data_IF_687324850709
#
_entry.id   IF_687324850709
#
_cell.length_a   1.000
_cell.length_b   1.000
_cell.length_c   1.000
_cell.angle_alpha   90.00
_cell.angle_beta   90.00
_cell.angle_gamma   90.00
#
_symmetry.space_group_name_H-M   'P 1'
#
loop_
_entity.id
_entity.type
_entity.pdbx_description
1 polymer ?
#
# COMPACT_ATOMS: atom_id res chain seq x y z
N UNK A 1 -13.49 -0.11 -11.35
CA UNK A 1 -12.24 0.76 -11.01
C UNK A 1 -10.84 0.39 -11.46
N UNK A 2 -9.91 1.50 -11.38
CA UNK A 2 -8.60 1.86 -11.80
C UNK A 2 -7.95 1.88 -10.82
N UNK A 3 -7.02 1.00 -10.68
CA UNK A 3 -5.28 1.26 -9.48
C UNK A 3 -4.55 1.56 -10.25
N UNK A 4 -4.19 2.83 -10.15
CA UNK A 4 -2.94 3.14 -10.80
C UNK A 4 -2.08 3.60 -9.48
N UNK A 5 -0.87 3.05 -9.65
CA UNK A 5 0.25 3.33 -8.83
C UNK A 5 1.36 4.64 -9.05
N UNK A 6 1.81 5.60 -8.01
CA UNK A 6 2.19 6.14 -8.30
C UNK A 6 3.99 5.41 -8.64
N UNK A 7 4.63 6.68 -8.92
CA UNK A 7 6.04 6.34 -8.95
C UNK A 7 6.57 6.15 -7.91
N UNK A 8 6.63 6.86 -6.67
CA UNK A 8 6.72 6.35 -5.35
C UNK A 8 6.55 4.94 -4.75
N UNK A 9 4.91 4.86 -4.85
CA UNK A 9 4.80 3.45 -4.46
C UNK A 9 5.50 2.25 -5.61
N UNK A 10 5.45 2.51 -6.12
CA UNK A 10 6.73 1.92 -7.46
C UNK A 10 7.76 1.39 -6.70
N UNK A 11 8.93 2.52 -6.80
CA UNK A 11 9.80 2.78 -5.84
C UNK A 11 10.14 2.02 -4.72
N UNK A 12 9.39 2.32 -3.85
CA UNK A 12 8.86 1.71 -2.21
C UNK A 12 9.44 0.18 -2.58
N UNK A 13 8.28 0.16 -3.18
CA UNK A 13 7.88 -1.79 -3.90
C UNK A 13 8.94 -2.78 -4.01
N UNK A 14 9.46 -1.49 -4.93
CA UNK A 14 11.19 -2.61 -5.49
C UNK A 14 12.25 -1.99 -4.55
N UNK A 15 12.43 -1.21 -3.49
CA UNK A 15 13.02 -1.35 -2.62
C UNK A 15 13.57 -2.48 -1.84
N UNK A 16 11.93 -2.38 -1.43
CA UNK A 16 11.35 -3.53 -0.30
C UNK A 16 11.47 -4.85 -0.65
N UNK A 17 11.42 -5.43 -1.82
CA UNK A 17 11.77 -6.65 -2.59
C UNK A 17 13.05 -6.66 -2.39
N UNK A 18 14.12 -5.96 -3.08
CA UNK A 18 14.92 -5.78 -3.12
C UNK A 18 15.68 -6.06 -1.76
N UNK A 19 15.29 -5.28 -1.00
CA UNK A 19 16.01 -5.45 0.95
C UNK A 19 15.46 -6.52 1.38
N UNK A 20 13.90 -7.27 0.97
CA UNK A 20 13.92 -8.82 1.04
C UNK A 20 14.78 -10.19 0.32
N UNK A 21 15.19 -9.92 -0.36
CA UNK A 21 15.94 -10.79 -1.48
C UNK A 21 17.28 -10.86 -1.13
N UNK A 22 17.85 -9.91 -0.35
CA UNK A 22 19.28 -10.54 0.38
C UNK A 22 19.33 -11.53 1.41
N UNK A 23 17.50 -11.78 2.47
CA UNK A 23 17.78 -13.10 3.34
C UNK A 23 17.43 -13.77 2.06
N UNK A 24 16.09 -13.70 1.41
CA UNK A 24 15.25 -15.06 0.39
C UNK A 24 14.76 -14.25 -0.75
N UNK A 25 15.03 -14.72 -1.72
CA UNK A 25 14.41 -14.30 -3.10
C UNK A 25 13.03 -15.35 -3.21
N UNK A 26 12.70 -16.28 -2.37
CA UNK A 26 11.31 -16.89 -2.16
C UNK A 26 10.70 -15.84 -1.82
N UNK A 27 10.96 -15.96 -0.52
CA UNK A 27 10.18 -14.54 -0.13
C UNK A 27 9.80 -13.16 -0.41
N UNK A 28 10.71 -12.47 -1.07
CA UNK A 28 10.58 -11.33 -1.73
C UNK A 28 9.45 -11.79 -2.85
N UNK A 29 9.81 -12.53 -3.87
CA UNK A 29 8.84 -12.90 -4.74
C UNK A 29 7.25 -13.06 -4.80
N UNK A 30 6.86 -13.82 -3.31
CA UNK A 30 5.81 -14.28 -2.99
C UNK A 30 5.20 -12.76 -1.92
N UNK A 31 6.34 -11.79 -1.17
CA UNK A 31 5.72 -10.47 -0.71
C UNK A 31 5.26 -9.84 -1.96
N UNK A 32 5.91 -9.44 -3.26
CA UNK A 32 5.87 -8.70 -4.47
C UNK A 32 4.22 -9.04 -4.62
N UNK A 33 4.58 -10.54 -5.01
CA UNK A 33 2.50 -11.25 -5.62
C UNK A 33 1.56 -11.10 -4.31
N UNK A 34 1.71 -11.07 -3.44
CA UNK A 34 1.25 -10.82 -2.52
C UNK A 34 0.39 -9.01 -2.29
N UNK A 35 1.20 -8.08 -2.40
CA UNK A 35 0.58 -7.03 -2.67
C UNK A 35 0.44 -6.44 -4.33
N UNK A 36 0.37 -7.01 -5.23
CA UNK A 36 -0.16 -7.22 -6.27
C UNK A 36 -1.63 -7.58 -6.48
N UNK A 37 -1.57 -9.06 -5.62
CA UNK A 37 -3.13 -9.68 -5.63
C UNK A 37 -4.01 -8.54 -4.51
N UNK A 38 -3.71 -7.70 -3.61
CA UNK A 38 -4.01 -7.33 -2.49
C UNK A 38 -4.73 -6.15 -3.97
N UNK A 39 -3.14 -5.35 -4.20
CA UNK A 39 -3.84 -4.15 -5.18
C UNK A 39 -5.32 -4.61 -6.07
N UNK A 40 -5.30 -5.84 -6.47
CA UNK A 40 -6.26 -6.37 -7.51
C UNK A 40 -7.73 -6.51 -6.76
N UNK A 41 -7.66 -6.72 -6.06
CA UNK A 41 -9.06 -7.29 -4.94
C UNK A 41 -9.53 -5.88 -4.70
N UNK A 42 -8.82 -4.54 -4.41
CA UNK A 42 -9.33 -3.22 -3.99
C UNK A 42 -9.89 -2.98 -5.58
N UNK A 43 -10.17 -3.18 -7.07
CA UNK A 43 -10.69 -3.57 -7.68
C UNK A 43 -12.38 -3.57 -7.79
N UNK A 44 -12.24 -5.16 -7.15
CA UNK A 44 -13.87 -5.51 -6.67
C UNK A 44 -14.29 -5.17 -5.18
N UNK A 45 -13.58 -4.55 -4.07
CA UNK A 45 -13.82 -3.65 -2.78
C UNK A 45 -13.08 -3.01 -2.49
N UNK A 46 -13.31 -1.82 -3.33
CA UNK A 46 -12.82 -0.49 -3.01
C UNK A 46 -12.57 -0.06 -1.58
N UNK A 47 -13.52 -0.12 -0.60
CA UNK A 47 -13.55 -0.07 0.45
C UNK A 47 -13.30 -0.97 1.42
N UNK A 48 -12.38 -1.78 1.00
CA UNK A 48 -11.26 -2.81 1.79
C UNK A 48 -10.57 -2.60 2.54
N UNK A 49 -9.79 -1.31 2.50
CA UNK A 49 -8.84 -0.64 2.73
C UNK A 49 -9.75 0.08 3.95
N UNK A 50 -8.59 -0.15 5.05
CA UNK A 50 -9.12 0.01 6.66
C UNK A 50 -8.75 1.64 6.55
N UNK A 51 -9.70 2.64 6.57
CA UNK A 51 -10.01 4.51 6.95
C UNK A 51 -8.57 4.15 8.25
N UNK A 52 -7.71 5.02 7.70
CA UNK A 52 -6.72 5.20 9.10
C UNK A 52 -7.15 6.52 9.15
N UNK A 53 -7.58 6.88 10.51
CA UNK A 53 -8.31 7.92 11.20
C UNK A 53 -6.34 8.85 11.24
N UNK A 54 -6.18 9.64 10.51
CA UNK A 54 -4.66 11.02 10.32
C UNK A 54 -4.76 10.94 12.25
N UNK A 55 -3.59 11.01 12.35
CA UNK A 55 -3.19 11.29 14.05
C UNK A 55 -3.61 12.69 14.50
N UNK A 56 -4.36 12.68 15.55
CA UNK A 56 -4.83 13.98 16.40
C UNK A 56 -3.85 15.12 16.28
N UNK A 57 -4.50 16.04 15.10
CA UNK A 57 -4.13 17.31 14.79
C UNK A 57 -5.05 18.04 15.82
N UNK A 58 -4.38 18.04 17.02
CA UNK A 58 -5.21 18.91 18.28
C UNK A 58 -3.97 20.25 17.97
N UNK A 59 -5.56 21.20 17.37
CA UNK A 59 -5.37 22.70 17.16
C UNK A 59 -6.33 22.86 16.23
N UNK A 60 -7.27 22.58 15.57
CA UNK A 60 -8.65 22.40 14.97
C UNK A 60 -9.27 21.50 14.30
N UNK A 61 -10.03 21.15 14.49
CA UNK A 61 -10.71 19.78 14.66
C UNK A 61 -11.59 19.47 13.52
N UNK A 62 -10.33 19.01 12.13
CA UNK A 62 -10.57 18.44 11.27
C UNK A 62 -9.95 17.49 11.00
N UNK A 63 -11.04 16.36 10.62
CA UNK A 63 -10.29 14.70 10.24
C UNK A 63 -10.28 15.04 8.92
N UNK A 64 -8.60 15.02 7.87
CA UNK A 64 -8.52 14.93 6.83
C UNK A 64 -8.52 13.14 6.94
N UNK A 65 -9.39 12.94 5.90
CA UNK A 65 -8.98 11.70 5.45
C UNK A 65 -8.09 11.12 4.22
N UNK A 66 -7.00 10.79 4.24
CA UNK A 66 -6.29 10.17 3.36
C UNK A 66 -6.06 8.42 2.97
N UNK A 67 -7.33 8.54 1.72
CA UNK A 67 -6.85 6.73 1.31
C UNK A 67 -5.93 6.47 1.00
N UNK A 68 -4.66 5.79 1.21
CA UNK A 68 -3.88 5.49 0.26
C UNK A 68 -3.96 4.33 -0.24
N UNK A 69 -3.98 4.19 -1.76
CA UNK A 69 -4.06 3.40 -2.75
C UNK A 69 -3.00 3.16 -3.62
#
# INVERSE_FOLDING_TARGET
MRVEWSNLARDDLDDLIQYISRDSSFYARRFGEKIILATRRLRDFPESGRIIPETEDQKYGRLSYRAIA
#
